data_IF_488181852395
#
_entry.id   IF_488181852395
#
_cell.length_a   1.000
_cell.length_b   1.000
_cell.length_c   1.000
_cell.angle_alpha   90.00
_cell.angle_beta   90.00
_cell.angle_gamma   90.00
#
_symmetry.space_group_name_H-M   'P 1'
#
loop_
_entity.id
_entity.type
_entity.pdbx_description
1 polymer ?
#
# COMPACT_ATOMS: atom_id res chain seq x y z
N UNK A 1 -2.94 6.85 22.75
CA UNK A 1 -2.75 6.27 21.48
C UNK A 1 -1.47 5.04 22.17
N UNK A 2 -0.76 5.19 22.68
CA UNK A 2 -0.32 3.86 22.91
C UNK A 2 -1.04 2.56 24.12
N UNK A 3 -2.08 3.69 25.00
CA UNK A 3 -3.24 2.67 25.62
C UNK A 3 -4.27 2.33 25.00
N UNK A 4 -4.50 3.05 23.75
CA UNK A 4 -5.84 2.57 22.68
C UNK A 4 -5.51 1.05 22.43
N UNK A 5 -3.86 0.83 21.77
CA UNK A 5 -3.40 -0.36 20.86
C UNK A 5 -3.85 -1.48 22.31
N UNK A 6 -4.37 -2.59 21.38
CA UNK A 6 -4.62 -3.85 22.29
C UNK A 6 -3.40 -4.65 22.29
N UNK A 7 -2.81 -4.78 21.77
CA UNK A 7 -1.13 -5.14 21.23
C UNK A 7 -0.27 -4.60 19.75
N UNK A 8 0.88 -5.18 20.02
CA UNK A 8 1.72 -4.81 18.78
C UNK A 8 1.81 -6.12 17.92
N UNK A 9 1.77 -6.53 16.74
CA UNK A 9 1.50 -7.45 15.48
C UNK A 9 2.34 -7.41 15.14
N UNK A 10 2.58 -6.36 14.51
CA UNK A 10 4.61 -6.23 14.04
C UNK A 10 4.98 -5.11 14.65
N UNK A 11 6.22 -5.21 14.86
CA UNK A 11 7.49 -4.48 15.35
C UNK A 11 8.06 -3.87 15.13
N UNK A 12 8.74 -2.88 14.99
CA UNK A 12 10.09 -1.89 14.01
C UNK A 12 10.91 -2.79 13.48
N UNK A 13 11.41 -3.47 14.14
CA UNK A 13 12.76 -4.02 13.54
C UNK A 13 11.68 -4.88 12.26
N UNK A 14 10.93 -5.35 12.56
CA UNK A 14 10.27 -6.97 11.45
C UNK A 14 9.83 -5.87 10.39
N UNK A 15 8.85 -5.07 10.22
CA UNK A 15 9.39 -3.92 9.71
C UNK A 15 10.01 -3.84 8.96
N UNK A 16 11.62 -3.06 8.96
CA UNK A 16 12.31 -3.22 8.35
C UNK A 16 13.12 -4.08 7.71
N UNK A 17 12.78 -5.04 8.66
CA UNK A 17 13.35 -6.46 8.37
C UNK A 17 12.59 -6.88 6.70
N UNK A 18 11.44 -7.05 6.78
CA UNK A 18 10.70 -7.38 5.80
C UNK A 18 10.59 -6.47 4.70
N UNK A 19 10.88 -4.98 4.48
CA UNK A 19 11.11 -3.97 3.38
C UNK A 19 12.05 -3.78 2.99
N UNK A 20 13.21 -4.54 3.85
CA UNK A 20 14.62 -4.31 2.81
C UNK A 20 14.78 -5.89 2.01
N UNK A 21 13.84 -6.87 2.70
CA UNK A 21 13.59 -8.42 2.00
C UNK A 21 12.47 -8.05 0.74
N UNK A 22 11.74 -6.98 0.58
CA UNK A 22 10.64 -6.50 -0.40
C UNK A 22 11.57 -5.62 -1.38
N UNK A 23 12.76 -4.87 -1.15
CA UNK A 23 13.80 -4.35 -1.75
C UNK A 23 14.54 -5.09 -2.63
N UNK A 24 14.95 -6.03 -2.07
CA UNK A 24 15.99 -7.00 -2.77
C UNK A 24 15.53 -7.61 -3.82
N UNK A 25 14.51 -8.36 -3.50
CA UNK A 25 13.25 -8.74 -4.57
C UNK A 25 13.23 -8.10 -5.94
N UNK A 26 12.72 -6.23 -5.75
CA UNK A 26 12.32 -5.23 -6.48
C UNK A 26 13.58 -5.08 -7.10
N UNK A 27 14.89 -4.87 -6.70
CA UNK A 27 16.37 -4.57 -7.51
C UNK A 27 16.69 -5.76 -8.07
N UNK A 28 16.69 -6.93 -8.11
CA UNK A 28 16.76 -7.94 -8.60
C UNK A 28 16.33 -7.97 -9.72
N UNK A 29 14.42 -7.51 -10.10
CA UNK A 29 13.95 -7.85 -10.85
C UNK A 29 13.76 -6.34 -11.96
N UNK A 30 14.31 -5.25 -11.68
CA UNK A 30 14.33 -4.31 -12.12
C UNK A 30 15.99 -4.13 -12.35
N UNK A 31 17.07 -4.83 -12.53
CA UNK A 31 18.42 -4.73 -12.46
C UNK A 31 18.59 -3.99 -13.43
N UNK A 32 19.04 -2.86 -13.89
CA UNK A 32 19.40 -1.82 -14.83
C UNK A 32 18.15 -1.03 -15.07
N UNK A 33 17.13 -1.36 -15.36
CA UNK A 33 15.69 -0.68 -14.98
C UNK A 33 15.58 0.58 -14.83
N UNK A 34 14.35 1.31 -15.25
CA UNK A 34 14.01 2.27 -14.34
C UNK A 34 12.47 1.85 -13.95
N UNK A 35 12.28 2.67 -12.65
CA UNK A 35 10.78 2.55 -12.40
C UNK A 35 10.21 3.40 -12.06
N UNK A 36 8.86 4.14 -12.38
CA UNK A 36 7.72 4.60 -11.20
C UNK A 36 7.11 3.84 -10.16
N UNK A 37 8.07 4.44 -8.68
CA UNK A 37 7.26 3.75 -7.94
C UNK A 37 6.01 5.10 -7.32
N UNK A 38 4.76 4.10 -7.77
CA UNK A 38 3.41 5.10 -7.37
C UNK A 38 3.19 5.06 -6.31
N UNK A 39 3.05 5.96 -5.30
CA UNK A 39 2.53 5.92 -3.81
C UNK A 39 0.98 6.29 -3.67
N UNK A 40 0.00 5.09 -3.10
CA UNK A 40 -1.66 6.08 -2.84
C UNK A 40 -1.71 6.51 -1.52
N UNK A 41 -1.97 7.97 -2.01
CA UNK A 41 -2.32 8.57 -0.35
C UNK A 41 -3.35 8.21 0.63
N UNK A 42 -3.07 8.10 2.01
CA UNK A 42 -2.06 8.47 2.38
C UNK A 42 -1.01 7.69 2.94
N UNK A 43 -1.45 6.51 3.51
CA UNK A 43 -1.55 5.34 4.36
C UNK A 43 -0.25 4.80 3.74
N UNK A 44 0.33 4.62 2.60
CA UNK A 44 1.36 3.73 1.92
C UNK A 44 2.76 4.39 1.72
N UNK A 45 2.51 5.81 2.19
CA UNK A 45 3.67 7.00 2.42
C UNK A 45 4.98 6.30 3.39
N UNK A 46 4.46 6.16 4.77
CA UNK A 46 5.75 5.86 5.39
C UNK A 46 6.41 4.76 4.85
N UNK A 47 5.49 3.55 4.91
CA UNK A 47 6.10 2.51 3.99
C UNK A 47 6.62 2.58 2.71
N UNK A 48 7.05 3.68 1.56
CA UNK A 48 7.18 3.41 0.69
C UNK A 48 8.39 4.49 0.54
N UNK A 49 8.53 5.52 1.87
CA UNK A 49 9.52 5.82 1.88
C UNK A 49 10.74 5.18 3.03
N UNK A 50 10.39 4.48 3.38
CA UNK A 50 10.90 3.27 3.98
C UNK A 50 11.66 2.68 2.49
N UNK A 51 10.57 1.88 1.82
CA UNK A 51 11.24 0.73 0.88
C UNK A 51 12.16 1.26 -0.31
N UNK A 52 11.93 2.86 -1.06
CA UNK A 52 12.46 3.39 -1.48
C UNK A 52 14.01 3.84 -1.22
N UNK A 53 14.70 3.93 0.42
CA UNK A 53 16.18 3.90 0.59
C UNK A 53 16.85 2.80 0.27
N UNK A 54 15.96 1.43 0.34
CA UNK A 54 16.71 0.15 -0.03
C UNK A 54 16.67 -0.03 -1.17
N UNK A 55 15.94 0.42 -2.39
CA UNK A 55 16.43 0.59 -3.57
C UNK A 55 17.35 1.21 -4.41
N UNK A 56 18.09 0.01 -5.03
CA UNK A 56 19.58 0.30 -5.57
C UNK A 56 19.35 0.34 -7.35
N UNK A 57 18.62 0.99 -7.63
CA UNK A 57 18.00 1.12 -9.11
C UNK A 57 17.33 2.63 -9.04
N UNK A 58 17.25 3.05 -10.19
CA UNK A 58 16.73 4.44 -10.68
C UNK A 58 14.89 4.50 -10.44
N UNK A 59 14.79 5.54 -9.50
CA UNK A 59 13.44 5.31 -8.86
C UNK A 59 12.71 6.39 -9.23
N UNK A 60 11.71 6.71 -9.93
CA UNK A 60 10.95 8.29 -9.79
C UNK A 60 9.40 8.11 -8.92
N UNK A 61 9.01 8.97 -8.11
CA UNK A 61 8.47 8.41 -7.45
C UNK A 61 7.15 9.83 -7.82
N UNK A 62 5.43 8.88 -7.79
CA UNK A 62 4.58 9.61 -8.26
C UNK A 62 3.46 9.66 -7.03
N UNK A 63 2.37 10.01 -7.07
CA UNK A 63 1.19 10.17 -5.80
C UNK A 63 0.27 10.52 -6.48
N UNK A 64 -0.78 9.36 -6.38
CA UNK A 64 -1.96 9.71 -6.11
C UNK A 64 -2.81 9.28 -5.35
N UNK A 65 -3.79 10.33 -4.94
CA UNK A 65 -5.28 10.33 -4.21
C UNK A 65 -6.22 9.18 -4.48
N UNK A 66 -6.86 8.77 -4.38
CA UNK A 66 -8.23 8.11 -4.97
C UNK A 66 -9.05 7.70 -3.74
N UNK A 67 -10.29 7.33 -4.24
CA UNK A 67 -11.39 7.00 -3.49
C UNK A 67 -12.41 6.18 -3.89
N UNK A 68 -12.82 5.22 -3.37
CA UNK A 68 -14.09 4.35 -3.48
C UNK A 68 -15.51 5.28 -4.00
N UNK A 69 -15.93 5.20 -4.83
CA UNK A 69 -17.73 5.96 -4.63
C UNK A 69 -18.17 4.68 -4.08
N UNK A 70 -19.24 5.46 -3.03
CA UNK A 70 -19.72 4.88 -2.09
C UNK A 70 -21.08 3.95 -2.24
N UNK A 71 -21.84 3.08 -1.75
CA UNK A 71 -22.68 2.20 -1.80
C UNK A 71 -23.93 2.56 -2.73
N UNK A 72 -23.87 3.78 -3.18
CA UNK A 72 -25.10 4.21 -4.49
C UNK A 72 -24.18 3.96 -5.57
N UNK A 73 -22.88 4.01 -5.61
CA UNK A 73 -22.60 3.72 -7.38
C UNK A 73 -22.33 2.91 -8.09
N UNK A 74 -22.19 2.56 -8.77
CA UNK A 74 -22.05 1.30 -9.83
C UNK A 74 -20.60 1.24 -9.42
N UNK A 75 -20.78 -0.35 -8.96
CA UNK A 75 -19.12 -0.87 -8.93
C UNK A 75 -18.08 -0.77 -9.71
N UNK A 76 -17.06 -0.43 -9.35
CA UNK A 76 -16.00 -0.01 -9.72
C UNK A 76 -15.14 0.87 -10.26
N UNK A 77 -15.93 1.99 -10.65
CA UNK A 77 -15.54 3.51 -10.71
C UNK A 77 -14.32 3.95 -9.72
N UNK A 78 -13.64 4.68 -10.18
CA UNK A 78 -12.49 5.21 -9.16
C UNK A 78 -12.51 6.83 -8.74
N UNK A 79 -13.02 7.66 -7.99
CA UNK A 79 -12.92 8.70 -8.01
C UNK A 79 -11.61 8.96 -8.19
N UNK A 80 -10.45 10.10 -8.63
CA UNK A 80 -9.30 10.11 -8.67
C UNK A 80 -9.31 11.67 -7.99
N UNK A 81 -9.34 12.04 -6.75
CA UNK A 81 -8.90 13.12 -6.12
C UNK A 81 -7.92 13.72 -6.45
N UNK A 82 -6.65 13.04 -6.45
CA UNK A 82 -5.56 13.96 -7.07
C UNK A 82 -5.01 12.65 -8.16
N UNK A 83 -4.53 13.01 -9.32
CA UNK A 83 -3.88 12.07 -10.50
C UNK A 83 -2.09 12.31 -10.47
N UNK A 84 -1.31 11.30 -10.47
CA UNK A 84 -0.63 11.13 -10.74
C UNK A 84 0.00 12.44 -12.00
N UNK A 85 1.49 12.95 -11.69
CA UNK A 85 2.36 13.57 -12.80
C UNK A 85 3.21 12.83 -13.70
N UNK A 86 3.78 12.12 -13.87
CA UNK A 86 4.17 11.17 -14.28
C UNK A 86 3.85 10.89 -15.16
N UNK A 87 3.70 10.70 -16.64
CA UNK A 87 3.25 10.23 -17.92
C UNK A 87 3.66 8.34 -17.72
N UNK A 88 3.10 7.34 -17.65
CA UNK A 88 3.53 5.78 -16.94
C UNK A 88 3.38 5.35 -18.38
N UNK A 89 3.29 5.80 -19.43
CA UNK A 89 3.29 4.95 -20.93
C UNK A 89 4.54 4.33 -21.18
N UNK A 90 4.67 3.08 -21.40
CA UNK A 90 5.57 2.78 -21.44
C UNK A 90 6.86 1.74 -20.39
N UNK A 91 5.97 2.60 -19.11
CA UNK A 91 6.97 2.39 -17.74
C UNK A 91 6.85 1.80 -16.82
N UNK A 92 7.79 0.79 -16.49
CA UNK A 92 7.41 -0.28 -15.47
C UNK A 92 6.99 0.49 -14.33
N UNK A 93 6.08 0.45 -14.03
CA UNK A 93 4.88 1.00 -12.19
C UNK A 93 4.56 0.07 -11.23
N UNK A 94 5.44 0.36 -10.24
CA UNK A 94 5.37 -0.39 -8.80
C UNK A 94 4.08 0.73 -8.17
N UNK A 95 2.80 0.20 -7.82
CA UNK A 95 2.08 0.91 -6.72
C UNK A 95 2.85 0.13 -5.39
N UNK A 96 3.16 0.94 -4.67
CA UNK A 96 3.19 0.80 -3.58
C UNK A 96 1.91 0.59 -2.52
N UNK A 97 1.64 -0.32 -1.42
CA UNK A 97 0.75 0.01 -0.35
C UNK A 97 1.10 -0.44 1.02
N UNK A 98 0.10 0.06 1.61
CA UNK A 98 0.36 -0.32 2.90
C UNK A 98 -0.58 -1.70 3.36
N UNK A 99 -1.33 -1.13 3.02
CA UNK A 99 -2.52 -2.89 3.21
C UNK A 99 -3.35 -3.38 1.97
N UNK A 100 -3.56 -4.40 1.62
CA UNK A 100 -4.80 -4.80 0.92
C UNK A 100 -5.79 -5.47 1.58
N UNK A 101 -6.82 -5.21 1.43
CA UNK A 101 -8.34 -5.39 1.99
C UNK A 101 -9.20 -5.94 0.98
N UNK A 102 -10.12 -5.57 0.62
CA UNK A 102 -10.92 -6.31 -0.58
C UNK A 102 -10.53 -6.00 -1.58
N UNK A 103 -9.34 -5.23 -2.02
CA UNK A 103 -8.84 -5.24 -2.92
C UNK A 103 -9.13 -4.55 -4.35
N UNK A 104 -10.72 -4.26 -3.74
CA UNK A 104 -11.69 -3.73 -5.42
C UNK A 104 -10.48 -2.10 -5.60
N UNK A 105 -10.23 -1.11 -4.99
CA UNK A 105 -9.71 0.31 -5.06
C UNK A 105 -8.26 -0.09 -5.88
N UNK A 106 -7.73 -0.91 -5.35
CA UNK A 106 -6.22 -0.99 -5.99
C UNK A 106 -6.53 -1.75 -7.31
N UNK A 107 -7.31 -2.58 -7.46
CA UNK A 107 -8.11 -3.29 -9.06
C UNK A 107 -8.12 -2.30 -10.09
N UNK A 108 -9.02 -1.49 -9.32
CA UNK A 108 -9.58 -0.46 -10.10
C UNK A 108 -8.44 0.54 -11.02
N UNK A 109 -7.27 0.47 -9.83
CA UNK A 109 -6.29 1.30 -9.91
C UNK A 109 -4.71 0.56 -11.34
N UNK A 110 -5.00 -0.36 -10.82
CA UNK A 110 -4.36 -1.21 -11.91
C UNK A 110 -5.11 -1.43 -13.05
N UNK A 111 -5.74 -1.27 -13.44
CA UNK A 111 -6.60 -1.44 -14.64
C UNK A 111 -6.23 -0.17 -15.30
N UNK A 112 -6.43 1.22 -14.77
CA UNK A 112 -6.42 2.37 -14.73
C UNK A 112 -4.86 2.51 -15.07
N UNK A 113 -3.82 2.36 -14.69
CA UNK A 113 -2.58 2.30 -14.99
C UNK A 113 -2.19 1.46 -15.81
N UNK A 114 -2.56 0.18 -16.34
CA UNK A 114 -2.64 -0.38 -17.85
C UNK A 114 -2.96 0.09 -19.03
N UNK A 115 -3.88 0.96 -18.46
CA UNK A 115 -5.13 2.15 -20.08
C UNK A 115 -4.40 2.50 -20.11
N UNK A 116 -3.44 3.23 -19.39
CA UNK A 116 -2.39 4.34 -19.87
C UNK A 116 -1.23 3.40 -20.16
N UNK A 117 -1.21 2.73 -20.53
CA UNK A 117 -0.06 2.21 -21.19
C UNK A 117 1.59 1.55 -20.34
N UNK A 118 1.16 1.52 -18.74
CA UNK A 118 2.04 0.95 -17.63
C UNK A 118 1.70 -0.65 -17.41
N UNK A 119 3.32 -0.87 -17.20
CA UNK A 119 4.02 -2.14 -17.00
C UNK A 119 3.16 -2.12 -15.53
N UNK A 120 2.30 -2.52 -14.82
CA UNK A 120 2.23 -2.31 -13.30
C UNK A 120 1.91 -3.56 -12.78
N UNK A 121 3.02 -3.89 -11.64
CA UNK A 121 3.59 -4.26 -10.65
C UNK A 121 2.68 -4.24 -9.50
N UNK A 122 2.60 -4.56 -8.18
CA UNK A 122 2.03 -4.57 -7.02
C UNK A 122 3.29 -4.68 -5.96
N UNK A 123 3.58 -3.61 -4.97
CA UNK A 123 4.06 -4.08 -3.36
C UNK A 123 3.14 -3.83 -2.50
N UNK A 124 2.78 -4.43 -1.67
CA UNK A 124 2.17 -4.29 -0.11
C UNK A 124 2.96 -4.73 0.99
N UNK A 125 2.60 -4.04 1.70
CA UNK A 125 3.22 -4.28 3.24
C UNK A 125 2.37 -5.48 4.19
N UNK A 126 1.23 -5.23 3.66
CA UNK A 126 0.11 -5.84 4.05
C UNK A 126 -0.68 -6.07 3.34
N UNK A 127 -1.32 -7.67 3.52
CA UNK A 127 -2.49 -8.50 2.82
C UNK A 127 -3.45 -9.13 3.77
N UNK A 128 -4.50 -9.02 3.60
CA UNK A 128 -5.54 -9.13 4.30
C UNK A 128 -6.58 -10.34 3.49
N UNK A 129 -5.98 -11.36 2.89
CA UNK A 129 -6.73 -12.93 2.10
C UNK A 129 -8.45 -12.84 2.30
N UNK A 130 -8.54 -13.01 3.80
CA UNK A 130 -10.10 -13.13 4.53
C UNK A 130 -10.91 -12.21 4.10
N UNK A 131 -10.97 -10.57 3.74
CA UNK A 131 -11.34 -9.66 3.35
C UNK A 131 -11.29 -9.98 1.48
N UNK A 132 -10.46 -10.29 0.60
CA UNK A 132 -10.43 -10.28 -0.66
C UNK A 132 -12.11 -10.81 -1.34
N UNK A 133 -12.23 -9.63 -1.98
CA UNK A 133 -13.76 -9.15 -3.14
C UNK A 133 -13.46 -9.75 -4.59
N UNK A 134 -11.81 -9.54 -4.52
CA UNK A 134 -11.46 -9.11 -6.05
C UNK A 134 -10.13 -10.31 -5.87
N UNK A 135 -9.83 -10.59 -6.97
CA UNK A 135 -8.63 -11.37 -7.60
C UNK A 135 -7.36 -10.02 -7.41
N UNK A 136 -6.57 -9.64 -6.84
CA UNK A 136 -5.54 -8.82 -6.81
C UNK A 136 -4.13 -9.62 -7.04
N UNK A 137 -2.85 -9.33 -8.27
CA UNK A 137 -2.06 -9.82 -8.60
C UNK A 137 -0.95 -9.39 -7.46
N UNK A 138 -0.43 -9.64 -6.79
CA UNK A 138 0.72 -8.94 -5.55
C UNK A 138 1.61 -9.53 -5.78
N UNK A 139 2.75 -9.19 -6.22
CA UNK A 139 3.96 -9.85 -6.62
C UNK A 139 4.84 -9.59 -5.35
N UNK A 140 4.91 -8.40 -4.77
CA UNK A 140 6.01 -8.48 -3.61
C UNK A 140 5.12 -8.14 -2.28
N UNK A 141 4.70 -9.08 -1.53
CA UNK A 141 4.08 -9.30 -0.42
C UNK A 141 4.41 -9.39 0.94
N UNK A 142 4.29 -8.36 1.54
CA UNK A 142 5.20 -8.63 2.93
C UNK A 142 4.77 -8.89 4.01
N UNK A 143 3.66 -9.19 4.81
CA UNK A 143 3.05 -9.98 5.68
C UNK A 143 1.56 -10.21 5.09
N UNK A 144 1.25 -11.43 5.31
CA UNK A 144 0.00 -11.71 5.59
C UNK A 144 -0.47 -11.34 7.00
N UNK A 145 -1.83 -10.66 7.25
CA UNK A 145 -2.39 -10.74 8.37
C UNK A 145 -4.23 -11.16 9.04
N UNK A 146 -4.79 -11.64 9.96
CA UNK A 146 -5.85 -11.92 10.01
C UNK A 146 -6.70 -10.67 10.03
N UNK A 147 -7.88 -10.98 9.74
CA UNK A 147 -8.71 -9.78 9.79
C UNK A 147 -9.32 -8.64 10.82
N UNK A 148 -8.06 -8.09 11.57
CA UNK A 148 -8.07 -7.72 12.76
C UNK A 148 -8.07 -5.90 12.41
N UNK A 149 -8.25 -4.90 13.35
CA UNK A 149 -8.17 -3.39 12.72
C UNK A 149 -7.15 -3.10 13.47
N UNK A 150 -5.88 -2.85 12.29
CA UNK A 150 -5.05 -2.39 12.71
C UNK A 150 -4.10 -0.57 12.23
N UNK A 151 -3.96 0.04 13.45
CA UNK A 151 -3.09 1.17 12.95
C UNK A 151 -1.27 0.84 13.38
N UNK A 152 -0.77 2.44 12.59
CA UNK A 152 0.80 2.82 13.20
C UNK A 152 1.49 2.50 11.58
N UNK A 153 2.34 2.96 11.23
CA UNK A 153 3.27 2.74 9.94
C UNK A 153 2.81 3.36 8.90
N UNK A 154 1.82 4.44 8.80
CA UNK A 154 1.16 4.78 8.22
C UNK A 154 -0.55 4.68 7.88
N UNK A 155 -0.68 3.43 8.94
CA UNK A 155 -2.29 3.46 8.94
C UNK A 155 -2.93 4.14 9.87
N UNK A 156 -4.23 4.36 9.87
CA UNK A 156 -4.94 5.13 10.86
C UNK A 156 -6.35 4.87 11.28
N UNK A 157 -7.09 5.95 12.51
CA UNK A 157 -8.34 5.46 12.96
C UNK A 157 -8.48 6.75 12.83
N UNK A 158 -9.40 7.76 12.30
CA UNK A 158 -9.44 8.77 12.29
C UNK A 158 -8.49 10.36 12.27
N UNK A 159 -7.80 9.69 11.31
CA UNK A 159 -6.18 10.11 10.66
C UNK A 159 -5.30 10.29 12.24
N UNK A 160 -5.59 9.26 13.05
CA UNK A 160 -4.40 9.30 14.18
C UNK A 160 -3.58 7.94 13.99
N UNK A 161 -2.92 7.80 15.18
CA UNK A 161 -1.53 6.38 14.96
C UNK A 161 -0.86 6.43 13.93
N UNK A 162 -0.89 7.09 12.67
CA UNK A 162 0.02 7.08 11.49
C UNK A 162 1.62 7.15 11.83
N UNK A 163 1.63 8.22 12.97
CA UNK A 163 3.12 8.06 13.26
C UNK A 163 3.48 6.93 14.39
N UNK A 164 2.96 5.52 14.52
CA UNK A 164 3.42 4.93 15.66
C UNK A 164 4.66 4.23 14.78
N UNK A 165 5.36 3.74 15.10
CA UNK A 165 6.91 2.83 14.32
C UNK A 165 6.53 1.31 14.00
N UNK A 166 5.66 1.02 14.74
CA UNK A 166 5.03 -0.43 14.66
C UNK A 166 3.42 -0.80 14.19
N UNK A 167 2.82 -1.72 13.98
CA UNK A 167 1.82 -1.55 13.61
C UNK A 167 1.00 -2.91 14.52
N UNK A 168 -0.01 -1.58 14.93
CA UNK A 168 -1.12 -2.74 16.25
C UNK A 168 -1.90 -3.37 16.44
N UNK A 169 -2.59 -4.18 16.89
CA UNK A 169 -4.41 -3.78 16.72
C UNK A 169 -4.85 -2.58 17.59
N UNK A 170 -5.92 -2.16 17.19
CA UNK A 170 -6.75 -1.18 18.00
C UNK A 170 -7.57 -1.80 18.40
N UNK A 171 -7.76 -1.54 19.89
CA UNK A 171 -9.16 -2.22 20.68
C UNK A 171 -10.61 -1.99 20.23
N UNK A 172 -10.92 -3.06 20.80
CA UNK A 172 -12.84 -2.60 19.88
C UNK A 172 -13.32 -1.76 20.98
N UNK A 173 -12.88 -1.67 21.76
CA UNK A 173 -13.51 -0.19 22.57
C UNK A 173 -13.62 0.99 21.95
N UNK A 174 -12.32 1.45 21.21
CA UNK A 174 -12.20 2.63 20.14
C UNK A 174 -12.83 2.74 18.83
N UNK A 175 -13.51 1.68 18.29
CA UNK A 175 -14.19 1.84 16.89
C UNK A 175 -15.60 1.20 17.05
N UNK A 176 -15.63 0.25 18.09
CA UNK A 176 -16.57 -0.95 17.74
C UNK A 176 -18.19 0.37 18.76
N UNK A 177 -18.46 1.35 18.81
CA UNK A 177 -19.04 2.30 19.29
C UNK A 177 -20.25 2.29 18.57
#
# INVERSE_FOLDING_TARGET
MINEVQEILINESEIQEKVKYLAEQINKDYAGKDIVLMIILKGSVVFSADLMRYLNINVSLDFMQVSSYGSSSVSGELKILKDGQIDVNGKNVIIAEDIIDSGNTLSALVKLLKKRGANVEICTLLSKPARRETQVDVKYEGFEIPDEFVVGYGMDYDERFRNLPYIGILKREVYGG
#
